data_IF_878103501763
#
_entry.id   IF_878103501763
#
_cell.length_a   1.000
_cell.length_b   1.000
_cell.length_c   1.000
_cell.angle_alpha   90.00
_cell.angle_beta   90.00
_cell.angle_gamma   90.00
#
_symmetry.space_group_name_H-M   'P 1'
#
loop_
_entity.id
_entity.type
_entity.pdbx_description
1 polymer ?
#
# COMPACT_ATOMS: atom_id res chain seq x y z
N UNK A 1 21.73 5.90 20.27
CA UNK A 1 21.07 6.58 18.92
C UNK A 1 20.18 7.01 19.19
N UNK A 2 20.62 8.81 19.01
CA UNK A 2 19.31 9.11 19.30
C UNK A 2 18.10 9.18 17.87
N UNK A 3 17.09 9.31 18.49
CA UNK A 3 16.19 9.04 17.43
C UNK A 3 15.58 10.51 17.22
N UNK A 4 15.81 10.96 15.89
CA UNK A 4 15.96 12.52 15.31
C UNK A 4 14.63 12.69 15.64
N UNK A 5 14.47 13.84 16.16
CA UNK A 5 13.01 14.24 17.07
C UNK A 5 12.32 13.59 15.67
N UNK A 6 10.80 13.77 15.84
CA UNK A 6 9.39 13.90 15.35
C UNK A 6 9.69 15.34 14.25
N UNK A 7 10.18 16.38 14.56
CA UNK A 7 9.88 17.63 14.65
C UNK A 7 10.29 17.96 12.83
N UNK A 8 10.46 16.99 11.81
CA UNK A 8 9.78 17.51 10.79
C UNK A 8 8.09 17.66 10.31
N UNK A 9 8.11 19.22 10.69
CA UNK A 9 6.40 19.31 10.58
C UNK A 9 6.13 19.46 9.45
N UNK A 10 5.07 18.57 8.95
CA UNK A 10 4.15 18.96 7.26
C UNK A 10 3.25 20.35 7.82
N UNK A 11 2.67 20.67 6.50
CA UNK A 11 2.58 21.63 6.48
C UNK A 11 0.60 21.66 6.68
N UNK A 12 0.14 20.78 6.25
CA UNK A 12 -1.10 20.01 6.48
C UNK A 12 -1.56 19.89 7.76
N UNK A 13 -0.44 19.17 8.89
CA UNK A 13 -0.42 18.58 10.07
C UNK A 13 0.33 19.88 11.28
N UNK A 14 0.68 21.64 10.97
CA UNK A 14 1.18 22.06 12.03
C UNK A 14 -0.22 22.31 13.04
N UNK A 15 -1.06 22.12 12.65
CA UNK A 15 -2.69 22.16 13.59
C UNK A 15 -3.09 20.73 14.32
N UNK A 16 -2.28 19.77 13.92
CA UNK A 16 -2.64 18.30 14.10
C UNK A 16 -1.70 17.37 14.30
N UNK A 17 -0.72 17.06 15.89
CA UNK A 17 0.44 16.51 16.47
C UNK A 17 -0.51 14.64 15.71
N UNK A 18 -0.24 14.22 14.79
CA UNK A 18 -0.66 12.86 14.57
C UNK A 18 0.21 12.27 15.17
N UNK A 19 0.34 11.25 16.21
CA UNK A 19 1.08 10.01 16.68
C UNK A 19 1.66 9.61 15.23
N UNK A 20 3.04 9.52 15.09
CA UNK A 20 3.28 8.27 14.35
C UNK A 20 2.99 7.32 13.85
N UNK A 21 2.41 6.14 14.98
CA UNK A 21 1.69 4.73 14.99
C UNK A 21 0.81 4.91 14.34
N UNK A 22 -0.04 5.81 14.91
CA UNK A 22 -1.55 6.11 14.38
C UNK A 22 -1.85 6.21 12.70
N UNK A 23 -0.52 6.60 11.84
CA UNK A 23 -0.69 6.80 10.82
C UNK A 23 -1.00 5.31 10.18
N UNK A 24 -0.50 4.26 10.25
CA UNK A 24 -1.11 3.05 9.71
C UNK A 24 -2.86 2.55 10.02
N UNK A 25 -3.20 3.30 11.03
CA UNK A 25 -4.32 3.01 11.51
C UNK A 25 -4.89 3.34 11.11
N UNK A 26 -5.41 5.22 10.99
CA UNK A 26 -6.01 6.06 9.90
C UNK A 26 -5.43 5.69 8.16
N UNK A 27 -4.64 5.20 7.92
CA UNK A 27 -4.64 5.24 6.20
C UNK A 27 -4.97 3.59 6.19
N UNK A 28 -5.42 2.70 6.88
CA UNK A 28 -6.64 1.54 7.42
C UNK A 28 -7.30 1.70 6.90
N UNK A 29 -8.03 3.07 7.73
CA UNK A 29 -9.75 3.62 7.81
C UNK A 29 -9.86 4.05 6.24
N UNK A 30 -8.58 5.20 6.01
CA UNK A 30 -9.03 5.44 4.75
C UNK A 30 -9.03 4.52 3.63
N UNK A 31 -8.04 3.89 3.50
CA UNK A 31 -8.07 2.76 1.84
C UNK A 31 -9.67 1.96 2.63
N UNK A 32 -10.49 1.48 3.76
CA UNK A 32 -11.93 1.23 3.77
C UNK A 32 -12.49 1.80 3.16
N UNK A 33 -12.74 3.56 2.85
CA UNK A 33 -13.53 4.58 2.69
C UNK A 33 -13.27 4.14 1.12
N UNK A 34 -11.82 4.28 0.70
CA UNK A 34 -11.64 4.16 -0.69
C UNK A 34 -12.03 3.07 -1.31
N UNK A 35 -12.05 1.84 -0.77
CA UNK A 35 -12.59 0.94 -1.04
C UNK A 35 -14.38 0.82 -1.57
N UNK A 36 -15.06 1.34 -0.64
CA UNK A 36 -16.39 1.93 -1.03
C UNK A 36 -16.41 3.39 -2.25
N UNK A 37 -15.52 3.99 -2.42
CA UNK A 37 -15.32 4.72 -3.36
C UNK A 37 -15.04 4.07 -4.74
N UNK A 38 -14.19 3.15 -4.86
CA UNK A 38 -14.04 2.26 -5.89
C UNK A 38 -14.83 1.77 -6.51
N UNK A 39 -16.09 1.10 -5.77
CA UNK A 39 -17.20 0.47 -6.06
C UNK A 39 -17.90 1.25 -6.56
N UNK A 40 -18.12 2.65 -6.32
CA UNK A 40 -19.35 3.72 -6.21
C UNK A 40 -19.03 3.81 -7.81
N UNK A 41 -17.84 4.66 -7.70
CA UNK A 41 -17.12 4.85 -8.70
C UNK A 41 -17.39 3.98 -10.31
N UNK A 42 -17.07 2.71 -9.84
CA UNK A 42 -16.95 1.56 -10.61
C UNK A 42 -18.64 1.44 -11.12
N UNK A 43 -19.34 1.14 -10.33
CA UNK A 43 -20.64 1.03 -10.39
C UNK A 43 -21.87 2.13 -11.35
N UNK A 44 -21.06 3.56 -11.09
CA UNK A 44 -21.68 4.79 -11.72
C UNK A 44 -21.35 4.81 -12.94
N UNK A 45 -20.06 3.82 -13.86
CA UNK A 45 -19.73 3.78 -14.89
C UNK A 45 -20.00 2.56 -15.44
N UNK A 46 -20.94 1.69 -14.96
CA UNK A 46 -21.82 0.48 -15.34
C UNK A 46 -20.42 -0.41 -15.54
N UNK A 47 -19.75 -0.38 -14.77
CA UNK A 47 -18.91 -1.83 -14.97
C UNK A 47 -18.89 -2.93 -13.49
N UNK A 48 -19.27 -3.75 -14.00
CA UNK A 48 -19.76 -4.50 -12.79
C UNK A 48 -19.18 -5.74 -12.31
N UNK A 49 -18.28 -5.01 -11.09
CA UNK A 49 -17.31 -5.83 -10.08
C UNK A 49 -17.15 -7.09 -9.93
N UNK A 50 -18.23 -7.36 -9.48
CA UNK A 50 -18.58 -9.25 -9.77
C UNK A 50 -18.58 -10.35 -10.97
N UNK A 51 -18.01 -9.45 -12.07
CA UNK A 51 -18.10 -10.30 -13.13
C UNK A 51 -16.61 -10.31 -13.49
N UNK A 52 -15.48 -9.40 -13.03
CA UNK A 52 -14.20 -9.50 -12.76
C UNK A 52 -13.52 -10.05 -11.41
N UNK A 53 -14.08 -9.84 -10.22
CA UNK A 53 -13.54 -10.24 -9.23
C UNK A 53 -15.01 -11.49 -8.79
N UNK A 54 -14.28 -12.45 -8.72
CA UNK A 54 -14.61 -13.71 -8.10
C UNK A 54 -15.61 -13.67 -6.50
N UNK A 55 -15.90 -13.37 -5.76
CA UNK A 55 -15.99 -12.97 -4.63
C UNK A 55 -16.86 -13.87 -4.14
N UNK A 56 -16.50 -15.55 -4.81
CA UNK A 56 -17.04 -16.51 -4.29
C UNK A 56 -15.87 -17.44 -4.17
N UNK A 57 -15.98 -18.85 -2.61
CA UNK A 57 -15.63 -20.04 -2.51
C UNK A 57 -15.50 -20.79 -2.98
N UNK A 58 -15.43 -21.75 -3.52
CA UNK A 58 -15.62 -23.07 -3.98
C UNK A 58 -16.51 -24.08 -4.04
N UNK A 59 -16.40 -24.20 -2.56
CA UNK A 59 -17.37 -24.85 -1.88
C UNK A 59 -18.60 -23.76 -1.36
N UNK A 60 -18.87 -22.62 -1.45
CA UNK A 60 -19.62 -22.03 -1.03
C UNK A 60 -21.21 -22.03 -2.03
N UNK A 61 -22.18 -22.67 -1.40
CA UNK A 61 -23.38 -22.59 -2.05
C UNK A 61 -23.66 -21.22 -2.75
N UNK A 62 -23.87 -20.28 -1.77
CA UNK A 62 -24.62 -18.82 -1.88
C UNK A 62 -24.14 -18.44 -3.81
N UNK A 63 -25.21 -17.45 -3.96
CA UNK A 63 -25.12 -16.52 -4.68
C UNK A 63 -24.13 -15.31 -4.96
N UNK A 64 -22.88 -15.45 -5.86
CA UNK A 64 -21.96 -14.20 -5.83
C UNK A 64 -22.85 -12.54 -4.83
N UNK A 65 -22.37 -11.80 -4.31
CA UNK A 65 -22.81 -10.70 -4.45
C UNK A 65 -23.27 -9.95 -5.70
N UNK A 66 -23.75 -9.50 -5.99
CA UNK A 66 -24.70 -8.24 -7.36
C UNK A 66 -23.53 -7.12 -6.92
N UNK A 67 -23.30 -6.72 -8.06
CA UNK A 67 -22.77 -4.79 -7.60
C UNK A 67 -23.23 -4.03 -6.64
N UNK A 68 -24.64 -3.93 -6.83
CA UNK A 68 -25.65 -3.45 -5.94
C UNK A 68 -25.02 -3.82 -4.39
N UNK A 69 -25.16 -5.08 -4.38
CA UNK A 69 -25.20 -5.59 -2.69
C UNK A 69 -23.40 -5.20 -2.54
N UNK A 70 -22.79 -5.24 -3.32
CA UNK A 70 -21.15 -5.03 -2.82
C UNK A 70 -21.22 -3.42 -2.25
N UNK A 71 -21.73 -2.71 -3.14
CA UNK A 71 -22.12 -1.10 -3.07
C UNK A 71 -22.07 -0.69 -1.68
N UNK A 72 -24.12 -1.81 -0.95
CA UNK A 72 -24.14 -1.55 -0.06
C UNK A 72 -23.13 -2.04 0.97
N UNK A 73 -22.78 -3.06 0.82
CA UNK A 73 -22.27 -3.88 2.04
C UNK A 73 -20.68 -2.93 2.01
N UNK A 74 -19.93 -2.13 1.29
CA UNK A 74 -18.76 -1.62 1.33
C UNK A 74 -19.21 -0.41 2.42
N UNK A 75 -20.42 -0.19 1.66
CA UNK A 75 -20.68 1.16 2.41
C UNK A 75 -21.32 1.60 3.94
N UNK A 76 -22.08 0.18 4.22
CA UNK A 76 -22.25 -0.51 5.83
C UNK A 76 -20.85 -0.92 6.54
N UNK A 77 -19.96 -1.17 5.96
CA UNK A 77 -19.05 -1.93 6.48
C UNK A 77 -18.35 -0.26 7.28
N UNK A 78 -17.97 0.66 6.08
CA UNK A 78 -17.16 1.87 5.87
C UNK A 78 -17.45 2.16 7.36
N UNK A 79 -18.84 2.29 7.29
CA UNK A 79 -19.82 3.76 8.45
C UNK A 79 -19.15 2.64 9.77
N UNK A 80 -19.35 1.30 9.89
CA UNK A 80 -19.54 0.31 11.08
C UNK A 80 -18.08 0.71 11.66
N UNK A 81 -17.44 0.68 10.37
CA UNK A 81 -15.64 0.79 10.90
C UNK A 81 -15.59 2.26 11.34
N UNK A 82 -15.74 3.33 10.84
CA UNK A 82 -15.98 4.81 11.30
C UNK A 82 -16.43 5.24 12.63
N UNK A 83 -17.70 4.59 13.14
CA UNK A 83 -17.92 4.71 14.33
C UNK A 83 -17.11 4.02 15.31
N UNK A 84 -16.40 2.81 15.09
CA UNK A 84 -15.12 2.02 16.10
C UNK A 84 -13.74 3.58 16.07
N UNK A 85 -13.82 3.39 14.92
CA UNK A 85 -12.65 4.42 14.20
C UNK A 85 -12.46 5.83 15.16
N UNK A 86 -13.62 6.37 15.10
CA UNK A 86 -13.47 7.70 15.45
C UNK A 86 -13.75 7.52 17.00
N UNK A 87 -14.13 6.84 17.76
CA UNK A 87 -14.33 6.53 19.14
C UNK A 87 -12.64 6.13 20.02
N UNK A 88 -12.59 5.20 19.34
CA UNK A 88 -10.91 4.91 19.81
C UNK A 88 -9.74 5.34 19.24
N UNK A 89 -9.85 6.60 17.83
CA UNK A 89 -8.75 7.14 17.88
C UNK A 89 -9.05 8.57 18.76
N UNK A 90 -9.74 8.95 18.93
CA UNK A 90 -10.00 10.25 19.93
C UNK A 90 -9.69 9.65 21.06
N UNK A 91 -9.50 8.87 21.37
CA UNK A 91 -9.11 8.03 22.96
C UNK A 91 -7.80 8.21 22.76
N UNK A 92 -7.11 7.67 21.78
CA UNK A 92 -5.87 7.62 21.23
C UNK A 92 -4.71 8.78 21.38
N UNK A 93 -6.19 9.94 20.45
CA UNK A 93 -5.14 11.21 20.78
C UNK A 93 -5.38 12.18 22.41
N UNK A 94 -6.12 11.89 23.06
CA UNK A 94 -6.67 12.46 24.28
C UNK A 94 -5.39 11.89 25.31
N UNK A 95 -5.14 10.93 25.13
CA UNK A 95 -3.75 10.23 25.74
C UNK A 95 -2.51 10.66 25.21
N UNK A 96 -2.76 10.41 23.89
CA UNK A 96 -1.01 11.62 23.29
C UNK A 96 -1.09 13.10 23.78
N UNK A 97 -2.07 13.43 23.64
CA UNK A 97 -2.37 14.92 24.32
C UNK A 97 -1.94 15.23 25.78
N UNK A 98 -2.25 14.16 26.37
CA UNK A 98 -1.82 14.35 27.44
C UNK A 98 -0.45 13.84 28.42
N UNK A 99 0.23 12.73 27.42
CA UNK A 99 1.76 12.07 27.67
C UNK A 99 2.83 13.32 27.54
N UNK A 100 3.62 13.61 28.36
CA UNK A 100 4.96 13.80 28.43
C UNK A 100 5.65 12.88 27.77
N UNK A 101 6.27 12.98 26.92
CA UNK A 101 7.46 12.71 26.14
C UNK A 101 8.78 12.42 26.94
N UNK A 102 8.73 13.15 28.53
CA UNK A 102 9.82 12.74 29.31
C UNK A 102 9.76 11.46 30.06
N UNK A 103 8.48 10.82 30.24
CA UNK A 103 8.11 9.74 30.78
C UNK A 103 8.30 8.36 30.04
N UNK A 104 9.55 7.67 30.22
CA UNK A 104 10.24 6.26 29.84
C UNK A 104 9.53 5.21 30.51
N UNK A 105 9.03 5.46 31.35
CA UNK A 105 8.65 4.25 32.59
C UNK A 105 7.55 4.77 33.24
N UNK A 106 5.79 3.70 32.94
CA UNK A 106 4.80 3.67 33.94
C UNK A 106 3.78 3.24 32.85
N UNK A 107 2.34 3.55 33.55
CA UNK A 107 1.23 3.14 32.88
C UNK A 107 0.90 4.02 31.84
N UNK A 108 1.26 5.28 31.52
CA UNK A 108 1.32 6.42 30.64
C UNK A 108 1.95 6.23 29.28
N UNK A 109 3.40 5.59 29.41
CA UNK A 109 4.45 4.91 28.64
C UNK A 109 3.59 3.40 27.77
N UNK A 110 3.21 2.65 28.51
CA UNK A 110 2.34 1.62 28.32
C UNK A 110 1.55 1.92 27.24
N UNK A 111 0.26 2.78 28.01
CA UNK A 111 -0.95 3.34 26.91
C UNK A 111 -0.52 3.89 25.55
N UNK A 112 0.56 4.55 25.62
CA UNK A 112 0.86 5.35 24.51
C UNK A 112 1.08 4.79 23.42
N UNK A 113 1.92 3.36 23.78
CA UNK A 113 2.23 2.30 22.91
C UNK A 113 1.45 1.29 22.60
N UNK A 114 0.54 0.96 23.49
CA UNK A 114 -0.30 -0.19 23.62
C UNK A 114 -1.44 0.34 22.60
N UNK A 115 -2.17 1.51 23.05
CA UNK A 115 -4.01 1.79 22.36
C UNK A 115 -3.40 1.95 20.86
N UNK A 116 -2.38 2.77 20.38
CA UNK A 116 -2.08 2.18 18.81
C UNK A 116 -2.29 0.88 18.48
N UNK A 117 -1.83 -0.38 19.15
CA UNK A 117 -1.64 -1.76 18.84
C UNK A 117 -2.43 -2.06 18.96
N UNK A 118 -3.56 -1.99 19.82
CA UNK A 118 -4.98 -2.39 19.86
C UNK A 118 -5.83 -1.95 19.51
N UNK A 119 -6.14 -0.76 18.63
CA UNK A 119 -6.46 -0.45 17.73
C UNK A 119 -6.48 -0.50 16.24
N UNK A 120 -5.02 -0.71 15.84
CA UNK A 120 -4.87 -1.38 14.48
C UNK A 120 -5.59 -3.22 14.77
N UNK A 121 -5.39 -4.13 15.72
CA UNK A 121 -5.73 -5.18 16.05
C UNK A 121 -7.26 -5.03 15.89
N UNK A 122 -7.97 -4.40 16.35
CA UNK A 122 -9.48 -4.15 16.20
C UNK A 122 -9.69 -3.85 14.81
N UNK A 123 -9.20 -2.88 13.81
CA UNK A 123 -9.38 -2.65 12.15
C UNK A 123 -9.22 -4.50 11.57
N UNK A 124 -7.98 -4.58 12.11
CA UNK A 124 -8.07 -6.18 11.51
C UNK A 124 -8.66 -7.03 11.95
N UNK A 125 -8.91 -6.87 13.07
CA UNK A 125 -10.31 -8.47 13.23
C UNK A 125 -11.44 -8.02 12.61
N UNK A 126 -12.09 -6.47 12.55
CA UNK A 126 -13.38 -6.25 11.95
C UNK A 126 -12.76 -6.71 10.43
N UNK A 127 -11.97 -6.08 9.67
CA UNK A 127 -12.03 -6.85 8.39
C UNK A 127 -12.30 -8.31 8.29
N UNK A 128 -11.13 -8.66 8.73
CA UNK A 128 -11.40 -10.33 8.66
C UNK A 128 -12.32 -11.20 8.86
N UNK A 129 -13.34 -10.53 9.65
CA UNK A 129 -14.66 -11.15 10.51
C UNK A 129 -15.92 -10.52 9.29
N UNK A 130 -15.56 -9.31 8.70
CA UNK A 130 -16.51 -9.41 7.59
C UNK A 130 -16.39 -9.90 6.27
N UNK A 131 -15.36 -9.80 5.60
CA UNK A 131 -14.60 -10.33 4.44
C UNK A 131 -14.23 -11.99 5.01
N UNK A 132 -15.07 -13.06 5.05
CA UNK A 132 -14.76 -14.30 4.49
C UNK A 132 -13.51 -14.62 3.17
N UNK A 133 -13.49 -13.76 2.18
CA UNK A 133 -12.54 -13.90 1.32
C UNK A 133 -11.20 -13.25 1.53
N UNK A 134 -11.28 -11.72 2.33
CA UNK A 134 -10.00 -11.23 2.58
C UNK A 134 -9.36 -12.82 3.94
N UNK A 135 -10.43 -12.71 4.91
CA UNK A 135 -10.10 -14.00 5.76
C UNK A 135 -9.21 -14.89 5.00
N UNK A 136 -9.78 -15.75 4.10
CA UNK A 136 -9.34 -16.75 3.53
C UNK A 136 -7.83 -16.71 2.87
N UNK A 137 -7.82 -15.01 1.92
CA UNK A 137 -6.82 -14.91 1.12
C UNK A 137 -5.58 -14.47 2.06
N UNK A 138 -5.77 -13.59 3.59
CA UNK A 138 -4.74 -13.67 4.19
C UNK A 138 -4.00 -14.55 4.99
N UNK A 139 -4.53 -15.55 5.22
CA UNK A 139 -4.18 -16.84 5.69
C UNK A 139 -2.76 -17.80 4.98
N UNK A 140 -3.42 -17.40 3.69
CA UNK A 140 -2.63 -18.05 2.25
C UNK A 140 -2.18 -17.16 1.49
N UNK A 141 -1.74 -15.86 1.95
CA UNK A 141 -0.93 -14.98 1.28
C UNK A 141 0.05 -15.20 0.70
N UNK A 142 1.21 -16.23 1.10
CA UNK A 142 2.32 -16.66 1.03
C UNK A 142 2.49 -17.99 0.28
N UNK A 143 1.42 -18.63 0.90
CA UNK A 143 0.96 -20.41 -0.46
C UNK A 143 -0.30 -19.45 -1.31
N UNK A 144 -0.29 -18.91 -2.63
CA UNK A 144 -1.01 -19.06 -3.67
C UNK A 144 -0.81 -20.43 -3.86
N UNK A 145 -2.45 -20.74 -3.65
CA UNK A 145 -2.90 -21.97 -3.88
C UNK A 145 -2.48 -21.92 -5.22
N UNK A 146 -2.29 -23.12 -6.04
CA UNK A 146 -2.37 -22.98 -7.57
C UNK A 146 -3.41 -23.31 -8.11
N UNK A 147 -4.40 -23.84 -7.51
CA UNK A 147 -5.92 -23.45 -7.57
C UNK A 147 -6.62 -23.26 -6.62
N UNK A 148 -7.34 -22.20 -6.48
CA UNK A 148 -8.42 -21.96 -7.72
C UNK A 148 -7.86 -20.19 -8.12
N UNK A 149 -7.79 -20.44 -9.58
CA UNK A 149 -7.17 -19.17 -10.31
C UNK A 149 -8.60 -18.43 -9.98
N UNK A 150 -9.47 -18.44 -10.04
CA UNK A 150 -11.12 -17.69 -9.64
C UNK A 150 -10.50 -16.97 -8.57
N UNK A 151 -9.77 -16.74 -7.79
CA UNK A 151 -9.48 -15.86 -6.59
C UNK A 151 -7.81 -14.85 -7.01
N UNK A 152 -7.35 -15.34 -7.92
CA UNK A 152 -6.32 -14.85 -8.63
C UNK A 152 -6.44 -12.71 -8.64
N UNK A 153 -7.02 -12.50 -9.08
CA UNK A 153 -7.13 -10.91 -8.88
C UNK A 153 -7.52 -10.38 -7.56
N UNK A 154 -8.18 -11.20 -6.63
CA UNK A 154 -8.41 -10.58 -5.52
C UNK A 154 -7.22 -10.68 -4.34
N UNK A 155 -6.13 -11.69 -4.63
CA UNK A 155 -4.78 -11.84 -4.63
C UNK A 155 -3.98 -10.73 -4.52
N UNK A 156 -4.10 -10.91 -6.21
CA UNK A 156 -3.32 -9.88 -7.17
C UNK A 156 -3.46 -8.46 -5.95
N UNK A 157 -5.01 -8.00 -5.34
CA UNK A 157 -5.52 -6.79 -5.02
C UNK A 157 -4.66 -6.79 -3.74
N UNK A 158 -4.57 -7.55 -2.95
CA UNK A 158 -4.49 -7.49 -1.35
C UNK A 158 -2.90 -7.18 -1.52
N UNK A 159 -2.21 -8.24 -2.11
CA UNK A 159 -0.80 -8.60 -2.18
C UNK A 159 -0.22 -6.79 -2.27
N UNK A 160 -0.32 -6.83 -3.83
CA UNK A 160 0.01 -5.09 -4.02
C UNK A 160 -0.78 -3.70 -2.92
N UNK A 161 -1.80 -3.84 -2.84
CA UNK A 161 -2.35 -3.19 -1.66
C UNK A 161 -1.57 -3.06 -0.77
N UNK A 162 -0.81 -4.31 0.18
CA UNK A 162 -0.01 -4.40 1.09
C UNK A 162 1.64 -4.10 0.85
N UNK A 163 2.12 -4.02 -0.93
CA UNK A 163 2.95 -3.11 -0.61
C UNK A 163 3.01 -1.63 -0.96
N UNK A 164 1.81 -1.00 -0.79
CA UNK A 164 1.34 0.47 -0.64
C UNK A 164 1.67 0.90 0.48
N UNK A 165 1.63 -0.56 2.00
CA UNK A 165 1.28 -0.29 3.11
C UNK A 165 2.83 -0.26 3.52
N UNK A 166 3.78 -0.51 2.81
CA UNK A 166 5.18 -0.81 3.20
C UNK A 166 5.76 0.06 4.63
N UNK A 167 6.01 1.61 3.81
CA UNK A 167 6.31 1.87 4.92
C UNK A 167 6.02 2.46 6.25
N UNK A 168 4.54 2.82 6.26
CA UNK A 168 3.62 2.88 7.53
C UNK A 168 3.39 1.43 8.52
N UNK A 169 3.57 0.09 7.95
CA UNK A 169 3.98 -0.61 8.37
C UNK A 169 5.37 -0.95 8.98
N UNK A 170 5.98 -0.29 8.68
CA UNK A 170 7.57 -0.60 9.33
C UNK A 170 7.47 0.49 10.16
N UNK A 171 7.09 2.19 9.63
CA UNK A 171 7.23 2.47 11.17
C UNK A 171 6.34 2.01 12.24
N UNK A 172 4.97 1.61 12.22
CA UNK A 172 4.41 1.02 13.18
C UNK A 172 4.99 -0.02 13.68
N UNK A 173 5.76 -0.58 13.49
CA UNK A 173 6.61 -1.96 13.86
C UNK A 173 7.67 -1.18 14.98
N UNK A 174 8.44 -0.48 14.27
CA UNK A 174 9.44 -0.08 15.03
C UNK A 174 9.08 0.68 16.36
N UNK A 175 7.80 1.32 15.85
CA UNK A 175 7.46 1.89 17.03
C UNK A 175 6.50 1.10 17.94
N UNK A 176 6.06 0.35 17.98
CA UNK A 176 5.51 -0.87 18.76
C UNK A 176 6.54 -2.19 19.52
N UNK A 177 7.65 -1.69 18.82
CA UNK A 177 8.81 -2.86 19.00
C UNK A 177 9.38 -2.10 20.80
N UNK A 178 9.14 -1.02 20.79
CA UNK A 178 9.25 -0.09 22.46
C UNK A 178 8.72 -0.52 23.75
N UNK A 179 7.86 -1.49 23.10
CA UNK A 179 7.11 -1.87 24.43
C UNK A 179 8.12 -3.21 24.96
N UNK A 180 9.02 -3.64 24.43
CA UNK A 180 10.04 -4.54 24.30
C UNK A 180 11.04 -4.13 24.59
N UNK A 181 10.98 -2.85 24.91
CA UNK A 181 12.64 -2.43 25.59
C UNK A 181 14.15 -1.79 24.44
N UNK A 182 13.56 -2.62 23.22
CA UNK A 182 14.53 -2.65 22.74
C UNK A 182 14.48 -2.48 21.18
N UNK A 183 15.11 -1.35 20.73
CA UNK A 183 14.97 -0.94 19.01
C UNK A 183 14.98 -1.99 18.19
N UNK A 184 14.52 -2.44 17.77
CA UNK A 184 15.63 -3.49 16.48
C UNK A 184 16.04 -3.44 15.77
N UNK A 185 17.31 -3.58 15.10
CA UNK A 185 18.31 -2.43 14.18
C UNK A 185 18.29 -3.26 13.31
N UNK A 186 18.03 -2.55 12.12
CA UNK A 186 17.76 -3.20 10.46
C UNK A 186 16.78 -4.26 10.88
N UNK A 187 16.10 -4.37 11.18
CA UNK A 187 14.33 -4.71 10.83
C UNK A 187 13.65 -4.20 10.42
N UNK A 188 13.12 -2.92 10.02
CA UNK A 188 13.17 -2.00 9.47
C UNK A 188 13.08 -2.61 8.04
N UNK A 189 14.34 -3.20 7.36
CA UNK A 189 14.67 -3.78 6.07
C UNK A 189 14.15 -4.77 6.12
N UNK A 190 14.06 -5.93 7.06
CA UNK A 190 13.67 -7.28 6.37
C UNK A 190 12.19 -6.58 6.38
N UNK A 191 11.24 -6.03 7.11
CA UNK A 191 9.81 -6.17 6.95
C UNK A 191 9.68 -5.21 5.80
N UNK A 192 10.78 -4.13 5.25
CA UNK A 192 10.50 -3.75 3.80
C UNK A 192 10.52 -4.75 2.71
N UNK A 193 11.12 -5.69 3.11
CA UNK A 193 11.56 -6.87 2.07
C UNK A 193 9.72 -8.09 1.91
N UNK A 194 9.00 -7.80 2.87
CA UNK A 194 8.33 -8.55 3.16
C UNK A 194 6.75 -8.40 1.98
N UNK A 195 6.59 -7.46 1.95
CA UNK A 195 5.23 -7.39 0.54
C UNK A 195 5.85 -7.80 -0.70
N UNK A 196 6.89 -7.17 -0.72
CA UNK A 196 7.53 -7.20 -2.24
C UNK A 196 8.02 -9.15 -2.36
N UNK A 197 8.27 -9.46 -1.45
CA UNK A 197 9.02 -10.92 -1.28
C UNK A 197 7.59 -11.83 -1.44
N UNK A 198 6.28 -11.99 -0.88
CA UNK A 198 5.18 -12.26 -1.23
C UNK A 198 4.57 -12.07 -2.52
N UNK A 199 5.22 -11.02 -3.16
CA UNK A 199 4.95 -10.77 -4.99
C UNK A 199 5.79 -11.46 -5.77
N UNK A 200 7.23 -11.78 -5.32
CA UNK A 200 7.57 -12.61 -6.11
C UNK A 200 7.36 -14.05 -6.13
N UNK A 201 7.08 -14.52 -4.60
CA UNK A 201 6.86 -15.94 -4.07
C UNK A 201 5.40 -16.02 -5.62
N UNK A 202 4.79 -15.48 -5.04
CA UNK A 202 2.94 -15.46 -6.17
C UNK A 202 3.28 -15.91 -7.45
N UNK A 203 4.19 -14.83 -8.24
CA UNK A 203 4.57 -14.91 -9.47
C UNK A 203 5.41 -16.02 -9.80
N UNK A 204 6.38 -16.78 -9.46
CA UNK A 204 7.58 -17.82 -9.42
C UNK A 204 6.53 -18.61 -9.34
N UNK A 205 5.51 -19.08 -8.51
CA UNK A 205 4.88 -20.43 -8.57
C UNK A 205 4.09 -20.44 -9.51
N UNK A 206 3.02 -19.18 -9.92
CA UNK A 206 2.25 -18.98 -10.95
C UNK A 206 3.55 -19.59 -12.55
N UNK A 207 4.15 -18.89 -12.49
CA UNK A 207 4.88 -19.18 -13.49
C UNK A 207 5.42 -21.16 -13.85
N UNK A 208 6.03 -21.05 -12.37
CA UNK A 208 6.06 -22.74 -12.23
C UNK A 208 5.01 -23.24 -12.92
N UNK A 209 3.82 -23.54 -13.16
CA UNK A 209 2.68 -23.93 -13.40
C UNK A 209 2.10 -23.57 -15.00
N UNK A 210 2.16 -22.25 -15.01
CA UNK A 210 1.84 -21.70 -16.52
C UNK A 210 2.88 -21.55 -17.53
N UNK A 211 4.13 -21.54 -17.33
CA UNK A 211 5.30 -21.15 -17.85
C UNK A 211 5.15 -19.62 -18.55
N UNK A 212 4.59 -19.24 -18.55
CA UNK A 212 3.86 -17.43 -18.83
C UNK A 212 5.09 -16.51 -18.38
N UNK A 213 5.58 -16.45 -19.58
CA UNK A 213 7.05 -15.08 -19.56
C UNK A 213 6.51 -13.85 -18.87
N UNK A 214 4.97 -13.71 -18.72
CA UNK A 214 4.90 -12.41 -18.41
C UNK A 214 4.75 -12.16 -16.68
N UNK A 215 4.41 -13.33 -15.82
CA UNK A 215 4.66 -13.92 -14.85
C UNK A 215 6.36 -13.68 -14.31
N UNK A 216 7.08 -14.17 -15.08
CA UNK A 216 8.72 -14.01 -14.51
C UNK A 216 8.90 -12.01 -14.73
N UNK A 217 8.60 -11.63 -15.59
CA UNK A 217 8.58 -9.93 -15.52
C UNK A 217 8.33 -9.67 -14.57
N UNK A 218 7.23 -10.00 -14.27
CA UNK A 218 6.28 -9.52 -12.73
C UNK A 218 7.00 -9.57 -11.41
N UNK A 219 7.75 -10.90 -11.45
CA UNK A 219 8.56 -11.17 -10.57
C UNK A 219 10.11 -10.30 -10.66
N UNK A 220 10.18 -10.00 -11.69
CA UNK A 220 11.74 -9.21 -11.62
C UNK A 220 11.39 -7.64 -11.57
N UNK A 221 9.78 -7.26 -11.49
CA UNK A 221 9.28 -6.33 -11.59
C UNK A 221 9.41 -5.76 -9.67
N UNK A 222 9.01 -6.80 -8.95
CA UNK A 222 9.29 -6.88 -7.76
C UNK A 222 10.59 -6.93 -6.80
N UNK A 223 11.33 -8.06 -7.52
CA UNK A 223 13.24 -7.85 -7.44
C UNK A 223 13.43 -6.58 -7.51
N UNK A 224 13.30 -5.63 -8.26
CA UNK A 224 13.80 -4.48 -8.91
C UNK A 224 14.37 -3.70 -7.43
N UNK A 225 13.45 -4.03 -6.29
CA UNK A 225 12.98 -3.31 -4.84
C UNK A 225 14.57 -4.20 -4.07
N UNK A 226 14.84 -4.88 -3.57
CA UNK A 226 15.83 -5.29 -3.39
C UNK A 226 17.11 -5.05 -3.47
N UNK A 227 17.83 -4.93 -4.71
CA UNK A 227 19.22 -4.12 -4.94
C UNK A 227 18.82 -2.49 -3.42
N UNK A 228 17.79 -1.79 -4.12
CA UNK A 228 17.48 -0.69 -2.80
C UNK A 228 17.71 -1.00 -1.25
N UNK A 229 17.43 -2.14 -0.99
CA UNK A 229 16.95 -2.65 0.15
C UNK A 229 18.67 -2.92 0.96
N UNK A 230 19.33 -3.50 -0.16
CA UNK A 230 20.59 -4.18 -0.11
C UNK A 230 21.38 -2.53 0.01
N UNK A 231 21.60 -1.82 -0.85
CA UNK A 231 22.36 -0.78 -0.74
C UNK A 231 22.11 0.52 0.75
N UNK A 232 20.66 0.18 1.16
CA UNK A 232 20.32 0.91 2.19
C UNK A 232 21.20 0.11 3.52
N UNK A 233 21.00 -1.42 3.75
CA UNK A 233 21.69 -2.00 4.66
C UNK A 233 23.03 -1.76 4.63
N UNK A 234 23.68 -1.72 3.66
CA UNK A 234 25.49 -1.30 3.23
C UNK A 234 25.58 -0.10 4.04
N UNK A 235 24.84 0.76 3.27
CA UNK A 235 25.61 2.61 3.72
C UNK A 235 25.26 2.42 5.70
N UNK A 236 24.02 1.75 5.70
CA UNK A 236 23.84 2.02 7.53
C UNK A 236 24.98 1.35 8.31
N UNK A 237 25.73 -0.40 7.43
CA UNK A 237 26.95 -0.67 7.99
C UNK A 237 27.83 -0.15 7.95
N UNK A 238 28.56 0.01 6.65
CA UNK A 238 29.88 0.87 6.26
C UNK A 238 29.76 2.74 6.71
N UNK A 239 30.15 2.80 7.41
CA UNK A 239 30.65 4.56 7.72
C UNK A 239 31.98 4.65 7.36
N UNK A 240 31.89 4.65 5.88
CA UNK A 240 32.93 5.14 5.00
C UNK A 240 32.69 6.05 4.25
N UNK A 241 33.37 7.31 4.31
CA UNK A 241 32.40 8.48 3.39
C UNK A 241 32.35 8.32 2.41
N UNK A 242 33.87 8.07 1.42
CA UNK A 242 33.41 7.51 -0.23
C UNK A 242 32.84 6.43 -0.36
N UNK A 243 32.93 5.27 0.35
CA UNK A 243 32.20 4.29 -0.25
C UNK A 243 30.70 4.61 -0.20
N UNK A 244 30.02 5.26 0.73
CA UNK A 244 28.76 5.88 1.18
C UNK A 244 28.39 6.58 -0.16
N UNK A 245 29.26 7.36 -1.06
CA UNK A 245 28.86 8.36 -1.91
C UNK A 245 28.47 7.45 -3.36
N UNK A 246 29.35 6.20 -3.63
CA UNK A 246 29.19 5.45 -4.66
C UNK A 246 28.36 4.66 -4.22
N UNK A 247 27.93 4.30 -3.04
CA UNK A 247 26.60 3.23 -3.20
C UNK A 247 25.06 4.12 -3.34
N UNK A 248 25.44 5.15 -2.30
CA UNK A 248 24.09 6.07 -2.81
C UNK A 248 24.21 6.45 -4.65
N UNK A 249 25.39 6.81 -5.08
CA UNK A 249 24.98 6.68 -6.73
C UNK A 249 23.95 5.53 -7.14
N UNK A 250 24.52 4.43 -6.59
CA UNK A 250 24.02 3.21 -6.97
C UNK A 250 22.56 3.06 -6.87
N UNK A 251 22.15 2.97 -5.91
CA UNK A 251 21.12 3.52 -5.65
C UNK A 251 20.18 3.91 -5.76
N UNK A 252 20.44 5.20 -6.32
CA UNK A 252 19.59 6.44 -7.27
C UNK A 252 19.36 5.39 -8.21
N UNK A 253 20.75 4.50 -9.00
CA UNK A 253 20.05 3.94 -10.42
C UNK A 253 19.17 3.07 -9.59
N UNK A 254 19.01 2.67 -8.86
CA UNK A 254 18.01 1.54 -9.05
C UNK A 254 16.34 1.52 -8.58
N UNK A 255 16.59 3.43 -7.82
CA UNK A 255 15.22 3.70 -7.66
C UNK A 255 14.50 4.34 -9.08
N UNK A 256 15.56 4.39 -10.01
CA UNK A 256 15.10 4.91 -11.36
C UNK A 256 14.54 3.47 -11.83
N UNK A 257 15.43 2.46 -12.31
CA UNK A 257 15.48 1.42 -12.53
C UNK A 257 13.86 0.89 -12.12
N UNK A 258 13.52 1.05 -10.77
CA UNK A 258 12.23 0.71 -10.27
C UNK A 258 11.10 1.28 -10.27
N UNK A 259 11.20 2.49 -10.11
CA UNK A 259 10.27 3.37 -10.39
C UNK A 259 10.09 3.30 -12.09
N UNK A 260 11.05 3.78 -12.84
CA UNK A 260 10.28 3.10 -14.26
C UNK A 260 10.26 2.35 -14.20
N UNK A 261 10.36 0.82 -14.26
CA UNK A 261 9.55 -0.32 -14.32
C UNK A 261 8.41 -0.80 -13.95
N UNK A 262 8.27 -0.40 -12.63
CA UNK A 262 6.85 -0.57 -11.97
C UNK A 262 5.99 0.75 -12.53
N UNK A 263 6.08 1.96 -13.06
CA UNK A 263 5.61 2.55 -13.97
C UNK A 263 5.11 2.20 -15.14
N UNK A 264 5.81 1.76 -16.13
CA UNK A 264 5.63 0.78 -16.77
C UNK A 264 4.60 -0.36 -16.96
N UNK A 265 4.89 -1.42 -15.91
CA UNK A 265 3.63 -2.26 -15.30
C UNK A 265 2.71 -1.82 -15.03
N UNK A 266 2.07 -0.90 -14.27
CA UNK A 266 1.01 -0.16 -14.06
C UNK A 266 0.12 0.39 -15.16
N UNK A 267 1.18 0.99 -16.14
CA UNK A 267 0.19 1.74 -17.67
C UNK A 267 -0.14 0.54 -18.58
N UNK A 268 1.05 -0.06 -19.06
CA UNK A 268 0.98 -1.12 -19.99
C UNK A 268 0.31 -2.60 -19.91
N UNK A 269 1.09 -2.79 -18.60
CA UNK A 269 0.15 -4.33 -18.26
C UNK A 269 -0.93 -4.26 -17.92
N UNK A 270 -0.93 -3.51 -16.39
CA UNK A 270 -2.49 -3.43 -15.09
C UNK A 270 -3.21 -3.01 -16.30
N UNK A 271 -2.98 -1.45 -16.67
CA UNK A 271 -3.87 -0.58 -17.65
C UNK A 271 -4.31 -1.14 -18.76
N UNK A 272 -3.58 -1.96 -19.34
CA UNK A 272 -3.46 -2.22 -21.04
C UNK A 272 -3.06 -0.85 -21.98
N UNK A 273 -2.86 -0.03 -21.58
CA UNK A 273 -2.50 1.20 -22.30
C UNK A 273 -1.03 0.61 -23.22
N UNK A 274 -1.33 0.97 -24.51
CA UNK A 274 -0.69 0.86 -25.61
C UNK A 274 0.93 1.93 -25.45
N UNK A 275 0.75 2.92 -24.71
CA UNK A 275 1.78 3.85 -24.56
C UNK A 275 1.46 4.99 -23.97
N UNK A 276 1.93 6.07 -23.12
CA UNK A 276 1.83 7.02 -22.37
C UNK A 276 0.87 8.21 -23.31
N UNK A 277 1.03 8.20 -24.66
CA UNK A 277 0.15 9.16 -25.63
C UNK A 277 -0.89 8.16 -26.33
N UNK A 278 -0.63 6.97 -26.62
CA UNK A 278 -2.07 6.37 -27.20
C UNK A 278 -3.02 5.69 -26.22
N UNK A 279 -4.11 6.18 -26.12
CA UNK A 279 -5.00 5.18 -25.27
C UNK A 279 -5.44 4.01 -26.04
N UNK A 280 -6.02 2.91 -25.69
CA UNK A 280 -7.40 2.12 -26.23
C UNK A 280 -8.20 2.41 -27.08
N UNK A 281 -8.35 1.59 -28.40
CA UNK A 281 -8.54 2.61 -29.21
C UNK A 281 -10.81 2.25 -29.21
N UNK A 282 -10.94 0.53 -28.51
CA UNK A 282 -11.82 0.62 -28.97
C UNK A 282 -12.82 -0.10 -27.59
N UNK A 283 -11.89 0.20 -25.95
CA UNK A 283 -12.07 -0.21 -24.72
C UNK A 283 -12.10 0.55 -23.73
N UNK A 284 -12.29 1.79 -23.87
CA UNK A 284 -12.31 2.83 -23.20
C UNK A 284 -13.66 3.12 -21.98
N UNK A 285 -13.80 3.14 -21.14
CA UNK A 285 -14.74 2.56 -20.48
C UNK A 285 -14.81 4.50 -19.90
N UNK A 286 -13.95 5.34 -19.43
CA UNK A 286 -13.87 6.35 -18.71
C UNK A 286 -13.50 7.25 -20.05
N UNK A 287 -13.21 8.73 -19.78
CA UNK A 287 -13.04 10.11 -20.77
C UNK A 287 -11.97 10.03 -21.01
N UNK A 288 -11.05 9.88 -21.69
CA UNK A 288 -9.57 10.14 -22.24
C UNK A 288 -8.53 10.60 -21.03
N UNK A 289 -9.40 12.12 -20.97
CA UNK A 289 -8.55 12.91 -19.57
C UNK A 289 -8.52 12.22 -18.56
N UNK A 290 -9.42 11.21 -18.02
CA UNK A 290 -9.11 10.53 -16.62
C UNK A 290 -7.99 9.82 -16.89
N UNK A 291 -7.80 9.29 -17.89
CA UNK A 291 -6.37 8.01 -17.89
C UNK A 291 -5.33 8.97 -18.10
N UNK A 292 -5.68 10.31 -18.95
CA UNK A 292 -3.57 11.28 -18.98
C UNK A 292 -3.77 11.38 -17.23
N UNK A 293 -4.56 11.82 -16.47
CA UNK A 293 -4.79 12.23 -15.15
C UNK A 293 -4.41 11.42 -14.37
N UNK A 294 -4.78 10.31 -14.37
CA UNK A 294 -4.23 8.94 -13.84
C UNK A 294 -2.50 8.12 -14.09
N UNK A 295 -1.90 8.30 -15.07
CA UNK A 295 -1.03 8.11 -15.68
C UNK A 295 0.00 9.43 -15.13
N UNK A 296 -0.38 10.69 -15.00
CA UNK A 296 0.57 11.44 -14.90
C UNK A 296 0.82 12.05 -13.20
N UNK A 297 -0.26 11.29 -12.80
CA UNK A 297 -0.70 11.31 -11.14
C UNK A 297 0.69 9.77 -10.89
N UNK A 298 0.16 8.75 -11.09
CA UNK A 298 1.60 7.67 -10.92
C UNK A 298 2.28 8.14 -11.27
N UNK A 299 2.56 8.61 -12.55
CA UNK A 299 4.01 8.87 -12.84
C UNK A 299 4.68 10.32 -11.51
N UNK A 300 3.96 10.79 -11.21
CA UNK A 300 4.21 12.05 -10.23
C UNK A 300 4.91 11.22 -8.92
N UNK A 301 3.92 10.68 -8.40
CA UNK A 301 4.30 9.73 -6.83
C UNK A 301 5.38 8.86 -6.95
N UNK A 302 5.36 7.82 -8.07
CA UNK A 302 6.36 7.34 -8.71
C UNK A 302 8.04 7.47 -8.60
N UNK A 303 7.97 8.69 -8.89
CA UNK A 303 9.11 9.68 -9.02
C UNK A 303 9.30 10.64 -7.51
N UNK A 304 8.41 10.47 -6.84
CA UNK A 304 8.75 11.86 -5.75
C UNK A 304 9.84 11.48 -4.65
N UNK A 305 10.53 10.66 -5.27
CA UNK A 305 11.85 10.43 -4.30
C UNK A 305 12.73 11.37 -5.06
N UNK A 306 12.79 11.82 -6.39
CA UNK A 306 13.71 12.76 -6.79
C UNK A 306 13.45 14.19 -5.89
N UNK A 307 12.31 14.33 -5.53
CA UNK A 307 11.83 15.70 -4.69
C UNK A 307 12.75 15.60 -3.71
N UNK A 308 12.65 14.45 -2.81
CA UNK A 308 12.90 14.25 -1.56
C UNK A 308 14.90 14.49 -1.93
N UNK A 309 15.53 13.42 -2.68
CA UNK A 309 16.74 13.64 -2.69
C UNK A 309 17.47 14.57 -3.30
N UNK A 310 16.81 15.92 -3.98
CA UNK A 310 17.13 17.22 -4.10
C UNK A 310 17.49 17.48 -3.16
N UNK A 311 15.75 17.70 -2.26
CA UNK A 311 15.90 18.32 -1.29
C UNK A 311 17.12 18.22 -0.01
N UNK A 312 16.95 16.97 0.12
CA UNK A 312 18.17 15.88 1.28
C UNK A 312 19.46 16.98 1.18
N UNK A 313 19.87 17.48 0.03
CA UNK A 313 21.59 17.63 -0.72
C UNK A 313 21.44 18.98 -0.47
N UNK A 314 20.29 19.56 -0.56
CA UNK A 314 19.68 20.88 -0.11
C UNK A 314 19.41 21.37 1.30
N UNK A 315 19.86 21.50 2.14
CA UNK A 315 20.08 21.74 3.36
C UNK A 315 19.42 23.14 3.84
N UNK A 316 18.93 24.06 3.04
CA UNK A 316 18.45 25.44 2.87
C UNK A 316 16.17 25.68 2.90
N UNK A 317 16.10 24.90 1.97
CA UNK A 317 15.07 25.02 2.01
C UNK A 317 14.20 23.86 2.86
N UNK A 318 13.56 24.55 3.83
CA UNK A 318 12.85 24.28 5.11
C UNK A 318 11.43 23.51 4.48
N UNK A 319 10.92 23.41 4.20
CA UNK A 319 9.11 23.15 3.88
C UNK A 319 8.34 22.62 2.56
N UNK A 320 9.14 22.21 1.47
CA UNK A 320 8.39 21.99 0.33
C UNK A 320 8.08 20.42 0.42
N UNK A 321 9.13 19.54 0.45
CA UNK A 321 8.89 17.73 0.04
C UNK A 321 8.88 17.26 1.42
N UNK A 322 7.12 17.01 1.56
CA UNK A 322 6.91 16.14 2.51
C UNK A 322 7.09 14.32 2.74
N UNK A 323 7.73 14.17 3.63
CA UNK A 323 8.36 12.81 3.80
C UNK A 323 7.03 11.40 4.59
N UNK A 324 6.05 12.31 4.98
CA UNK A 324 5.40 11.67 5.37
C UNK A 324 3.88 11.43 4.89
N UNK A 325 3.15 12.72 4.02
CA UNK A 325 2.48 12.79 3.30
C UNK A 325 2.54 12.01 1.71
N UNK A 326 3.63 11.75 1.91
CA UNK A 326 3.59 10.68 0.83
C UNK A 326 3.05 9.01 0.93
N UNK A 327 2.44 8.87 2.28
CA UNK A 327 2.03 7.63 2.90
C UNK A 327 0.43 7.81 2.20
N UNK A 328 0.01 9.03 2.54
CA UNK A 328 -1.63 9.06 2.14
C UNK A 328 -1.50 9.18 0.37
N UNK A 329 -0.57 9.78 -0.41
CA UNK A 329 -1.02 9.56 -1.64
C UNK A 329 -0.32 8.52 -2.39
N UNK A 330 0.42 7.79 -2.08
CA UNK A 330 0.80 6.27 -2.25
C UNK A 330 -0.64 5.31 -1.96
N UNK A 331 -1.68 5.34 -1.09
CA UNK A 331 -2.84 4.94 -0.79
C UNK A 331 -3.91 5.06 -2.16
N UNK A 332 -3.49 6.42 -1.96
CA UNK A 332 -4.30 7.46 -3.41
C UNK A 332 -4.13 6.79 -4.75
N UNK A 333 -2.56 6.76 -4.56
CA UNK A 333 -2.40 6.27 -5.79
C UNK A 333 -2.77 5.04 -6.20
N UNK A 334 -2.46 3.85 -5.14
CA UNK A 334 -3.05 2.58 -4.98
C UNK A 334 -4.61 2.27 -5.22
N UNK A 335 -5.34 2.84 -4.95
CA UNK A 335 -6.74 3.60 -5.24
C UNK A 335 -7.17 3.42 -6.69
N UNK A 336 -6.93 4.43 -7.36
CA UNK A 336 -6.13 4.80 -8.57
C UNK A 336 -5.97 3.66 -9.23
N UNK A 337 -4.97 2.89 -9.16
CA UNK A 337 -4.47 2.00 -9.67
C UNK A 337 -5.58 0.54 -9.99
N UNK A 338 -6.44 0.15 -8.89
CA UNK A 338 -7.38 -0.28 -8.97
C UNK A 338 -8.43 -0.20 -9.75
N UNK A 339 -8.99 0.94 -9.69
CA UNK A 339 -10.17 1.46 -10.67
C UNK A 339 -9.69 0.92 -11.81
N UNK A 340 -8.68 1.64 -12.25
CA UNK A 340 -8.35 1.65 -13.79
C UNK A 340 -7.54 -0.20 -14.12
N UNK A 341 -7.07 -0.82 -13.06
CA UNK A 341 -6.82 -2.95 -13.55
C UNK A 341 -8.00 -3.15 -13.41
N UNK A 342 -9.33 -2.63 -12.55
CA UNK A 342 -10.94 -3.65 -12.32
C UNK A 342 -10.92 -3.13 -14.30
N UNK A 343 -10.94 -2.13 -14.41
CA UNK A 343 -11.64 -1.28 -15.53
C UNK A 343 -11.01 -2.28 -16.77
N UNK A 344 -9.81 -2.48 -16.70
CA UNK A 344 -9.41 -3.03 -17.81
C UNK A 344 -9.04 -4.53 -18.07
N UNK A 345 -9.37 -5.18 -16.77
CA UNK A 345 -9.98 -6.78 -16.62
C UNK A 345 -11.36 -6.31 -17.14
N UNK A 346 -12.07 -5.71 -17.01
CA UNK A 346 -13.61 -5.77 -17.18
C UNK A 346 -14.03 -6.03 -18.90
N UNK A 347 -12.96 -4.25 -19.43
CA UNK A 347 -13.00 -4.27 -20.60
C UNK A 347 -12.18 -5.06 -22.01
N UNK A 348 -11.38 -5.89 -21.54
CA UNK A 348 -11.18 -7.36 -21.60
C UNK A 348 -11.45 -8.69 -21.88
N UNK A 349 -12.28 -8.84 -21.22
CA UNK A 349 -13.19 -9.92 -20.62
C UNK A 349 -13.74 -10.51 -21.98
N UNK A 350 -13.34 -12.22 -21.89
CA UNK A 350 -14.18 -12.34 -23.42
C UNK A 350 -15.70 -12.17 -22.96
N UNK A 351 -16.41 -11.90 -23.83
CA UNK A 351 -18.05 -12.08 -24.39
C UNK A 351 -18.15 -13.61 -24.19
N UNK A 352 -18.71 -13.50 -23.33
CA UNK A 352 -19.63 -15.26 -23.10
C UNK A 352 -20.85 -14.55 -24.26
N UNK A 353 -20.32 -15.42 -25.37
CA UNK A 353 -21.16 -16.26 -26.70
C UNK A 353 -22.17 -16.99 -25.75
#
# INVERSE_FOLDING_TARGET
>A
MKFQDGTDKGFLLNYVQLPVPQRLNILLFIAIWLWYFIVKYLNSNKINISDVLQLKLRNDMHQAPTNGQLLRFSYVFAWKVTKIFVFTHSIVLLVFSNSNEHDTSGIQYILVHALPLLQFLVLIILILRESEIIRYCSTRLLLIEPNPRILRNVYILISDTLTSFNKPLIDFTLFTSLLFGKPMTHFDLFLSSLPSGVRIFQCLREYQLLHDTELLMNAGKYCSNLPIIGCTWFSRTHNMNNVSQVFYSIQMCFLVLNSSYTFYWDVRRDWTIPSIFTLRKNKLIFKPKVYYFAIALDFTIRYWWIGVAVYTQNKSINHIFFKYELYYFEIIRRAIWIIFKLESEYANRPIKS
#
